data_IF_204793852916
#
_entry.id   IF_204793852916
#
_cell.length_a   1.000
_cell.length_b   1.000
_cell.length_c   1.000
_cell.angle_alpha   90.00
_cell.angle_beta   90.00
_cell.angle_gamma   90.00
#
_symmetry.space_group_name_H-M   'P 1'
#
loop_
_entity.id
_entity.type
_entity.pdbx_description
1 polymer ?
#
# COMPACT_ATOMS: atom_id res chain seq x y z
N UNK A 1 -32.40 -3.69 23.39
CA UNK A 1 -32.24 -2.34 23.43
C UNK A 1 -30.85 -1.92 23.30
N UNK A 2 -30.11 -2.01 24.25
CA UNK A 2 -27.98 -1.79 24.48
C UNK A 2 -27.68 -2.13 23.46
N UNK A 3 -28.02 -3.62 22.99
CA UNK A 3 -26.65 -3.99 21.65
C UNK A 3 -27.16 -3.57 20.82
N UNK A 4 -28.68 -3.02 20.27
CA UNK A 4 -29.01 -2.20 19.15
C UNK A 4 -28.26 -0.98 19.09
N UNK A 5 -28.53 -0.44 20.25
CA UNK A 5 -27.57 1.25 20.02
C UNK A 5 -26.50 1.05 20.10
N UNK A 6 -25.39 0.10 20.37
CA UNK A 6 -23.72 0.31 20.35
C UNK A 6 -23.98 -0.60 18.91
N UNK A 7 -24.40 -1.35 17.70
CA UNK A 7 -24.30 -1.39 16.51
C UNK A 7 -24.69 -0.56 15.83
N UNK A 8 -25.86 0.54 15.91
CA UNK A 8 -25.92 1.92 15.30
C UNK A 8 -24.70 2.70 15.45
N UNK A 9 -24.49 3.10 17.08
CA UNK A 9 -23.09 3.85 16.94
C UNK A 9 -21.68 3.13 16.23
N UNK A 10 -21.51 1.74 16.22
CA UNK A 10 -20.09 1.16 15.34
C UNK A 10 -20.78 1.61 14.34
N UNK A 11 -21.38 1.24 13.38
CA UNK A 11 -21.25 1.61 11.80
C UNK A 11 -21.46 3.45 11.72
N UNK A 12 -21.97 4.25 12.82
CA UNK A 12 -21.86 5.64 12.85
C UNK A 12 -20.01 6.17 12.66
N UNK A 13 -19.72 5.37 13.64
CA UNK A 13 -18.01 5.39 13.83
C UNK A 13 -16.86 5.15 12.92
N UNK A 14 -17.19 4.10 11.86
CA UNK A 14 -16.86 3.72 10.66
C UNK A 14 -17.13 4.51 9.32
N UNK A 15 -18.71 4.71 9.14
CA UNK A 15 -18.93 5.21 8.14
C UNK A 15 -18.92 6.64 8.14
N UNK A 16 -18.50 7.73 9.31
CA UNK A 16 -18.57 8.68 9.42
C UNK A 16 -16.79 9.40 8.79
N UNK A 17 -15.84 8.69 9.29
CA UNK A 17 -14.46 8.56 8.60
C UNK A 17 -14.35 8.35 6.88
N UNK A 18 -15.03 7.57 6.41
CA UNK A 18 -15.17 7.29 5.30
C UNK A 18 -15.95 8.87 4.42
N UNK A 19 -17.28 8.93 4.84
CA UNK A 19 -17.59 10.27 4.52
C UNK A 19 -16.91 11.12 4.08
N UNK A 20 -16.30 11.21 5.44
CA UNK A 20 -15.44 12.48 5.47
C UNK A 20 -14.09 12.55 4.39
N UNK A 21 -13.50 11.42 4.55
CA UNK A 21 -12.53 11.37 3.29
C UNK A 21 -13.25 12.16 2.16
N UNK A 22 -14.29 11.54 1.45
CA UNK A 22 -14.98 11.79 0.59
C UNK A 22 -15.39 13.04 0.55
N UNK A 23 -15.25 13.32 1.58
CA UNK A 23 -16.19 14.94 1.13
C UNK A 23 -14.70 15.88 1.28
N UNK A 24 -13.38 15.57 2.03
CA UNK A 24 -12.08 16.22 1.86
C UNK A 24 -11.61 15.91 0.14
N UNK A 25 -12.19 14.55 -0.22
CA UNK A 25 -11.59 14.53 -1.78
C UNK A 25 -12.46 15.60 -2.64
N UNK A 26 -13.99 15.73 -2.48
CA UNK A 26 -14.39 17.15 -3.28
C UNK A 26 -13.92 17.82 -2.79
N UNK A 27 -13.42 18.27 -1.54
CA UNK A 27 -12.90 19.97 -1.45
C UNK A 27 -11.31 20.03 -2.00
N UNK A 28 -10.87 19.02 -2.73
CA UNK A 28 -9.45 19.08 -3.30
C UNK A 28 -9.12 18.92 -1.82
N UNK A 29 -8.91 18.10 -0.44
CA UNK A 29 -8.10 18.87 0.78
C UNK A 29 -6.80 18.74 0.73
N UNK A 30 -6.00 19.24 1.16
CA UNK A 30 -4.46 18.74 1.16
C UNK A 30 -4.08 19.50 2.44
N UNK A 31 -4.04 18.63 3.79
CA UNK A 31 -3.50 18.82 4.94
C UNK A 31 -2.07 18.41 5.85
N UNK A 32 -1.77 18.11 3.84
CA UNK A 32 0.50 17.79 4.03
C UNK A 32 1.18 19.27 3.45
N UNK A 33 0.20 20.64 4.21
CA UNK A 33 0.81 21.72 3.45
C UNK A 33 1.57 22.34 1.98
N UNK A 34 0.26 21.48 1.17
CA UNK A 34 0.71 21.47 -0.24
C UNK A 34 1.34 19.95 -0.68
N UNK A 35 1.84 19.43 0.61
CA UNK A 35 3.29 18.87 -0.76
C UNK A 35 2.65 17.79 -1.20
N UNK A 36 1.37 16.86 -1.10
CA UNK A 36 0.89 15.62 -1.53
C UNK A 36 0.32 16.31 -3.05
N UNK A 37 -0.55 16.87 -3.01
CA UNK A 37 -1.19 17.73 -4.38
C UNK A 37 0.07 18.03 -5.18
N UNK A 38 1.28 18.63 -4.47
CA UNK A 38 2.18 19.29 -5.25
C UNK A 38 3.10 17.88 -5.56
N UNK A 39 3.36 16.86 -5.21
CA UNK A 39 3.91 15.66 -5.68
C UNK A 39 2.77 14.72 -6.89
N UNK A 40 1.73 14.75 -6.50
CA UNK A 40 0.86 14.38 -7.35
C UNK A 40 0.67 15.55 -8.56
N UNK A 41 1.19 16.95 -8.63
CA UNK A 41 1.21 17.29 -10.29
C UNK A 41 2.57 17.31 -10.28
N UNK A 42 3.83 16.84 -9.85
CA UNK A 42 5.08 16.78 -10.55
C UNK A 42 4.98 15.16 -11.15
N UNK A 43 4.23 14.76 -10.34
CA UNK A 43 4.03 13.07 -10.95
C UNK A 43 3.13 12.38 -11.83
N UNK A 44 2.16 13.43 -12.33
CA UNK A 44 1.17 13.14 -13.27
C UNK A 44 1.60 13.07 -14.25
N UNK A 45 2.50 13.65 -15.10
CA UNK A 45 3.15 13.82 -16.44
C UNK A 45 4.08 12.43 -16.80
N UNK A 46 3.92 11.89 -16.01
CA UNK A 46 4.68 10.51 -15.92
C UNK A 46 3.48 9.29 -15.65
N UNK A 47 3.00 9.45 -15.09
CA UNK A 47 1.37 8.61 -15.23
C UNK A 47 0.82 8.68 -16.71
N UNK A 48 1.25 9.82 -17.28
CA UNK A 48 0.27 10.38 -18.67
C UNK A 48 0.99 9.35 -19.73
N UNK A 49 2.27 9.59 -19.89
CA UNK A 49 3.53 9.08 -20.82
C UNK A 49 4.10 7.94 -20.10
N UNK A 50 3.66 7.06 -19.47
CA UNK A 50 4.81 6.49 -18.66
C UNK A 50 5.39 5.50 -19.30
N UNK A 51 4.72 4.82 -20.49
CA UNK A 51 5.62 3.92 -21.51
C UNK A 51 7.19 4.69 -21.84
N UNK A 52 7.08 5.84 -22.29
CA UNK A 52 7.63 6.49 -22.97
C UNK A 52 9.19 6.95 -21.35
N UNK A 53 8.26 7.62 -20.33
CA UNK A 53 9.17 8.10 -19.14
C UNK A 53 9.88 6.92 -18.50
N UNK A 54 9.33 5.86 -18.45
CA UNK A 54 10.46 4.70 -17.70
C UNK A 54 11.21 4.64 -18.65
N UNK A 55 11.66 4.61 -19.85
CA UNK A 55 12.57 4.58 -20.52
C UNK A 55 13.71 5.61 -21.10
N UNK A 56 13.29 6.96 -20.58
CA UNK A 56 13.98 8.06 -20.94
C UNK A 56 14.53 8.92 -19.80
N UNK A 57 13.76 9.57 -19.10
CA UNK A 57 14.24 10.31 -17.69
C UNK A 57 13.18 10.18 -16.36
N UNK A 58 13.03 8.93 -16.27
CA UNK A 58 12.12 8.99 -14.76
C UNK A 58 13.26 9.58 -13.58
N UNK A 59 14.12 9.79 -13.72
CA UNK A 59 15.31 10.33 -11.95
C UNK A 59 14.93 11.39 -12.11
N UNK A 60 14.22 12.30 -13.50
CA UNK A 60 14.42 13.61 -12.86
C UNK A 60 12.37 13.89 -12.25
N UNK A 61 11.24 13.02 -12.29
CA UNK A 61 10.38 13.19 -11.92
C UNK A 61 9.63 12.40 -10.82
N UNK A 62 10.38 11.07 -10.84
CA UNK A 62 10.48 10.03 -9.49
C UNK A 62 11.53 9.81 -9.22
N UNK A 63 11.71 9.64 -7.80
CA UNK A 63 12.36 9.41 -7.31
C UNK A 63 12.27 8.15 -6.48
N UNK A 64 11.06 7.18 -6.70
CA UNK A 64 10.59 5.96 -6.19
C UNK A 64 10.81 4.98 -7.64
N UNK A 65 10.94 3.67 -7.11
CA UNK A 65 10.29 2.54 -7.97
C UNK A 65 9.20 2.73 -8.45
N UNK A 66 8.79 2.43 -10.10
CA UNK A 66 7.83 2.61 -11.23
C UNK A 66 6.36 2.14 -10.56
N UNK A 67 6.50 1.22 -9.59
CA UNK A 67 4.85 0.56 -9.36
C UNK A 67 3.85 1.08 -9.33
N UNK A 68 4.07 2.14 -8.57
CA UNK A 68 3.04 3.08 -7.77
C UNK A 68 2.05 4.10 -9.17
N UNK A 69 3.16 4.52 -9.88
CA UNK A 69 2.87 5.38 -11.41
C UNK A 69 2.40 4.17 -11.92
N UNK A 70 3.07 3.02 -12.67
CA UNK A 70 2.87 1.89 -13.32
C UNK A 70 1.17 1.84 -13.16
N UNK A 71 0.51 1.34 -12.13
CA UNK A 71 -0.68 1.51 -11.78
C UNK A 71 -2.06 2.69 -11.53
N UNK A 72 -0.88 3.68 -11.56
CA UNK A 72 -1.44 4.70 -12.04
C UNK A 72 -1.93 5.15 -13.18
N UNK A 73 -1.30 4.60 -14.20
CA UNK A 73 -1.15 4.40 -15.75
C UNK A 73 -2.03 3.43 -16.25
N UNK A 74 -2.30 2.47 -15.71
CA UNK A 74 -3.39 1.91 -15.72
C UNK A 74 -4.58 2.02 -16.02
N UNK A 75 -4.90 2.64 -14.51
CA UNK A 75 -6.14 3.34 -14.51
C UNK A 75 -6.58 4.66 -15.57
N UNK A 76 -5.53 5.41 -15.80
CA UNK A 76 -5.67 6.95 -16.66
C UNK A 76 -5.40 6.16 -17.85
N UNK A 77 -5.33 5.34 -18.79
CA UNK A 77 -5.68 4.55 -19.77
C UNK A 77 -6.83 4.13 -19.77
N UNK A 78 -7.60 3.31 -18.77
CA UNK A 78 -9.04 3.08 -18.86
C UNK A 78 -10.11 4.09 -18.65
N UNK A 79 -9.62 5.43 -17.75
CA UNK A 79 -10.26 6.42 -17.34
C UNK A 79 -10.50 8.16 -18.21
N UNK A 80 -9.08 7.77 -18.66
CA UNK A 80 -8.88 8.83 -19.40
C UNK A 80 -9.23 10.43 -18.56
N UNK A 81 -8.89 10.34 -17.50
CA UNK A 81 -9.41 11.89 -16.47
C UNK A 81 -8.92 11.30 -15.21
N UNK A 82 -8.50 12.59 -14.69
CA UNK A 82 -7.52 12.46 -13.51
C UNK A 82 -7.88 12.07 -12.26
N UNK A 83 -9.49 13.19 -12.54
CA UNK A 83 -10.65 12.77 -10.81
C UNK A 83 -10.59 12.00 -11.27
N UNK A 84 -11.16 10.83 -12.04
CA UNK A 84 -11.80 9.58 -11.73
C UNK A 84 -10.63 8.88 -10.91
N UNK A 85 -9.26 8.93 -11.70
CA UNK A 85 -8.23 7.62 -10.98
C UNK A 85 -7.86 8.12 -9.15
N UNK A 86 -8.05 9.36 -8.95
CA UNK A 86 -7.99 9.95 -7.81
C UNK A 86 -9.05 9.45 -7.06
N UNK A 87 -10.38 9.24 -7.56
CA UNK A 87 -11.37 8.83 -6.85
C UNK A 87 -11.52 7.45 -6.34
N UNK A 88 -10.92 6.68 -7.83
CA UNK A 88 -10.64 5.14 -7.62
C UNK A 88 -9.52 5.18 -6.36
N UNK A 89 -8.32 5.89 -6.49
CA UNK A 89 -7.30 5.61 -5.16
C UNK A 89 -7.90 5.90 -3.93
N UNK A 90 -8.65 7.02 -3.71
CA UNK A 90 -9.44 6.83 -3.06
C UNK A 90 -10.32 6.26 -1.74
N UNK A 91 -10.47 5.14 -3.06
CA UNK A 91 -11.54 3.73 -2.60
C UNK A 91 -10.57 2.27 -2.24
N UNK A 92 -9.34 2.54 -2.69
CA UNK A 92 -8.22 1.72 -2.86
C UNK A 92 -7.84 2.02 -1.79
N UNK A 93 -7.28 3.03 -0.80
CA UNK A 93 -7.11 3.18 0.31
C UNK A 93 -7.80 2.98 1.24
N UNK A 94 -9.37 2.49 0.99
CA UNK A 94 -9.70 1.97 2.54
C UNK A 94 -9.53 0.39 2.73
N UNK A 95 -8.37 0.27 1.81
CA UNK A 95 -7.52 -1.28 1.82
C UNK A 95 -6.56 -1.06 3.41
N UNK A 96 -6.03 0.43 3.85
CA UNK A 96 -5.14 0.41 4.67
C UNK A 96 -5.94 0.24 6.13
N UNK A 97 -7.08 0.26 6.38
CA UNK A 97 -7.70 0.16 8.25
C UNK A 97 -8.01 -0.95 8.09
N UNK A 98 -8.49 -1.10 6.64
CA UNK A 98 -9.11 -2.75 6.72
C UNK A 98 -8.40 -4.03 6.95
N UNK A 99 -6.70 -4.03 6.26
CA UNK A 99 -5.55 -4.37 6.69
C UNK A 99 -5.20 -4.60 7.67
N UNK A 100 -4.83 -2.89 8.18
CA UNK A 100 -4.36 -2.69 9.86
C UNK A 100 -5.30 -3.58 10.62
N UNK A 101 -6.38 -3.50 10.24
CA UNK A 101 -7.60 -4.42 11.30
C UNK A 101 -7.46 -6.00 11.45
N UNK A 102 -7.45 -6.63 10.11
CA UNK A 102 -7.02 -7.66 10.36
C UNK A 102 -5.54 -8.33 10.47
N UNK A 103 -4.25 -7.41 10.65
CA UNK A 103 -3.23 -7.45 11.58
C UNK A 103 -3.36 -7.55 13.09
N UNK A 104 -4.40 -6.22 13.25
CA UNK A 104 -4.08 -6.49 14.23
C UNK A 104 -5.14 -7.18 15.48
N UNK A 105 -5.86 -7.70 14.98
CA UNK A 105 -6.69 -8.90 15.46
C UNK A 105 -6.33 -10.40 15.20
N UNK A 106 -4.88 -10.19 14.66
CA UNK A 106 -3.92 -11.95 14.74
C UNK A 106 -2.57 -11.42 15.48
N UNK A 107 -2.48 -10.16 15.90
CA UNK A 107 -1.37 -10.16 17.05
C UNK A 107 -2.09 -9.50 18.56
N UNK A 108 -3.02 -9.02 18.67
CA UNK A 108 -3.51 -8.79 19.73
C UNK A 108 -5.25 -9.08 20.27
N UNK A 109 -5.39 -9.79 21.65
CA UNK A 109 -6.31 -10.18 21.53
C UNK A 109 -7.00 -9.19 22.71
N UNK A 110 -7.47 -7.90 21.84
CA UNK A 110 -8.35 -6.71 22.21
C UNK A 110 -9.86 -7.08 21.71
N UNK A 111 -10.73 -6.96 22.24
CA UNK A 111 -11.85 -6.96 21.52
C UNK A 111 -11.76 -6.10 20.54
N UNK A 112 -13.12 -6.75 19.19
CA UNK A 112 -12.51 -6.34 18.14
C UNK A 112 -12.89 -5.19 18.14
N UNK A 113 -14.13 -4.68 18.72
CA UNK A 113 -14.66 -3.33 18.34
C UNK A 113 -14.01 -1.87 18.84
N UNK A 114 -12.88 -2.10 19.93
CA UNK A 114 -11.47 -1.42 19.87
C UNK A 114 -10.88 -1.35 18.76
N UNK A 115 -10.15 -2.26 18.34
CA UNK A 115 -9.33 -2.76 17.22
C UNK A 115 -9.66 -1.83 15.48
N UNK A 116 -11.32 -2.25 15.78
CA UNK A 116 -11.72 -1.89 14.50
C UNK A 116 -11.85 -0.34 14.80
N UNK A 117 -12.09 0.09 15.84
CA UNK A 117 -12.21 2.30 15.81
C UNK A 117 -10.77 2.67 15.99
N UNK A 118 -9.80 2.21 16.11
CA UNK A 118 -8.37 2.14 16.53
C UNK A 118 -7.97 2.18 14.68
N UNK A 119 -8.31 0.96 13.83
CA UNK A 119 -7.89 0.86 12.84
C UNK A 119 -8.58 2.24 11.53
N UNK A 120 -9.85 2.65 11.77
CA UNK A 120 -10.80 3.25 11.05
C UNK A 120 -10.65 4.54 11.63
N UNK A 121 -9.93 4.93 12.73
CA UNK A 121 -9.38 6.50 12.85
C UNK A 121 -8.36 6.98 12.23
N UNK A 122 -7.20 5.99 11.62
CA UNK A 122 -6.84 6.17 10.52
C UNK A 122 -6.93 7.49 9.43
N UNK A 123 -8.46 7.40 9.38
CA UNK A 123 -8.85 7.95 8.01
C UNK A 123 -8.96 9.66 8.29
N UNK A 124 -8.99 9.58 9.62
CA UNK A 124 -8.61 11.01 10.28
C UNK A 124 -7.44 11.85 10.44
N UNK A 125 -6.21 10.95 10.36
CA UNK A 125 -5.17 11.55 10.35
C UNK A 125 -4.98 12.21 8.94
N UNK A 126 -4.02 13.84 9.34
CA UNK A 126 -3.96 14.42 8.07
C UNK A 126 -3.05 14.06 6.77
N UNK A 127 -1.72 13.32 7.31
CA UNK A 127 -1.05 12.95 6.56
C UNK A 127 -1.46 11.64 5.67
N UNK A 128 -3.00 10.56 6.22
CA UNK A 128 -3.08 9.89 5.51
C UNK A 128 -4.37 10.58 4.22
N UNK A 129 -5.23 11.28 4.93
CA UNK A 129 -6.10 11.84 3.80
C UNK A 129 -4.97 12.78 2.58
N UNK A 130 -4.57 13.43 3.03
CA UNK A 130 -3.69 14.08 1.86
C UNK A 130 -3.26 13.15 0.94
N UNK A 131 -2.30 12.24 1.35
CA UNK A 131 -1.91 10.44 0.50
C UNK A 131 -2.88 9.97 -0.07
N UNK A 132 -4.10 10.09 0.68
CA UNK A 132 -5.29 8.96 -0.27
C UNK A 132 -6.03 9.46 -1.36
N UNK A 133 -6.16 11.63 -1.05
CA UNK A 133 -6.72 12.03 -2.21
C UNK A 133 -6.09 12.95 -3.23
N UNK A 134 -4.66 12.62 -3.00
CA UNK A 134 -3.78 13.03 -3.85
C UNK A 134 -2.75 11.99 -4.31
N UNK A 135 -3.42 10.74 -4.24
CA UNK A 135 -2.60 9.11 -4.43
C UNK A 135 -1.33 9.19 -4.52
N UNK A 136 -0.75 8.95 -3.77
CA UNK A 136 1.00 9.23 -3.16
C UNK A 136 1.60 7.53 -3.45
N UNK A 137 2.66 7.75 -3.29
CA UNK A 137 3.43 6.07 -3.42
C UNK A 137 3.47 5.61 -2.21
N UNK A 138 4.05 6.57 -1.12
CA UNK A 138 4.03 6.06 0.39
C UNK A 138 2.38 5.42 0.62
N UNK A 139 1.49 6.05 0.50
CA UNK A 139 0.11 5.15 1.00
C UNK A 139 -0.27 3.57 0.23
N UNK A 140 0.43 3.72 -0.89
CA UNK A 140 0.89 2.34 -1.78
C UNK A 140 0.80 1.53 -1.20
N UNK A 141 2.71 1.72 -0.99
CA UNK A 141 3.29 1.05 -0.21
C UNK A 141 3.01 0.50 0.73
N UNK A 142 2.60 1.38 1.73
CA UNK A 142 2.19 1.41 3.37
C UNK A 142 0.67 -0.02 3.13
N UNK A 143 -0.09 0.24 1.79
CA UNK A 143 -0.84 -0.91 2.16
C UNK A 143 -0.53 -2.01 1.81
N UNK A 144 0.46 -1.89 0.73
CA UNK A 144 0.74 -3.61 0.29
C UNK A 144 1.94 -4.05 1.04
N UNK A 145 2.66 -3.44 2.20
CA UNK A 145 3.19 -3.94 3.63
C UNK A 145 2.02 -4.26 4.50
N UNK A 146 1.07 -4.00 4.60
CA UNK A 146 -0.25 -4.21 5.52
C UNK A 146 -0.93 -5.53 4.84
N UNK A 147 -0.95 -5.91 3.28
CA UNK A 147 -1.39 -6.78 2.99
C UNK A 147 -0.44 -8.25 3.24
N UNK A 148 1.08 -7.71 3.15
CA UNK A 148 2.47 -8.31 3.29
C UNK A 148 2.07 -9.36 4.74
N UNK A 149 2.34 -8.30 5.64
CA UNK A 149 2.16 -8.94 7.06
C UNK A 149 0.80 -9.62 7.32
N UNK A 150 0.18 -9.60 6.68
CA UNK A 150 -1.49 -10.69 6.98
C UNK A 150 -1.10 -11.78 6.81
N UNK A 151 -0.25 -11.43 5.14
CA UNK A 151 -0.30 -13.15 4.96
C UNK A 151 1.10 -13.44 5.25
N UNK A 152 2.40 -12.70 6.00
CA UNK A 152 3.21 -13.41 6.63
C UNK A 152 2.94 -13.94 8.10
N UNK A 153 1.57 -13.58 8.66
CA UNK A 153 0.77 -13.96 10.25
C UNK A 153 0.19 -15.04 9.75
N UNK A 154 -0.42 -15.41 8.43
CA UNK A 154 -1.47 -16.45 8.37
C UNK A 154 -0.44 -17.59 7.75
N UNK A 155 0.44 -17.35 6.86
CA UNK A 155 1.96 -18.58 6.85
C UNK A 155 2.51 -19.12 7.91
N UNK A 156 2.62 -18.03 9.00
CA UNK A 156 3.21 -18.72 10.42
C UNK A 156 2.62 -19.74 10.97
N UNK A 157 1.16 -19.27 10.79
CA UNK A 157 -0.24 -19.86 11.60
C UNK A 157 -0.46 -21.16 10.76
N UNK A 158 -0.66 -21.28 9.62
CA UNK A 158 -1.09 -22.37 8.95
C UNK A 158 0.23 -23.03 8.20
N UNK A 159 1.10 -22.77 8.74
CA UNK A 159 3.01 -23.26 8.13
C UNK A 159 2.60 -23.41 6.32
N UNK A 160 1.68 -22.44 5.90
CA UNK A 160 1.70 -22.66 4.47
C UNK A 160 2.50 -21.59 3.72
N UNK A 161 2.88 -22.71 2.70
CA UNK A 161 4.33 -22.05 1.58
C UNK A 161 3.27 -20.75 0.98
N UNK A 162 2.03 -20.86 0.21
CA UNK A 162 1.49 -19.92 -0.44
C UNK A 162 1.19 -18.84 -0.04
N UNK A 163 1.23 -19.18 1.65
CA UNK A 163 0.83 -17.58 2.13
C UNK A 163 1.99 -16.85 2.44
N UNK A 164 3.40 -17.78 2.26
CA UNK A 164 4.45 -16.75 2.60
C UNK A 164 5.06 -16.55 1.31
N UNK A 165 4.69 -16.97 0.41
CA UNK A 165 5.04 -16.73 -0.92
C UNK A 165 3.88 -15.05 -1.34
N UNK A 166 3.16 -15.47 -0.84
CA UNK A 166 2.24 -14.66 -1.47
C UNK A 166 2.48 -12.98 -0.63
N UNK A 167 3.11 -13.32 1.11
CA UNK A 167 3.73 -12.65 1.54
C UNK A 167 5.04 -11.39 1.12
N UNK A 168 5.67 -12.67 0.19
CA UNK A 168 6.90 -12.05 -0.40
C UNK A 168 6.71 -11.19 -1.49
N UNK A 169 5.82 -11.93 -2.36
CA UNK A 169 5.01 -10.85 -3.60
C UNK A 169 4.72 -9.00 -3.16
N UNK A 170 3.65 -9.43 -2.27
CA UNK A 170 3.10 -8.13 -2.00
C UNK A 170 4.09 -7.17 -1.00
N UNK A 171 5.35 -7.65 -0.03
CA UNK A 171 6.66 -7.10 0.05
C UNK A 171 7.60 -6.70 -0.96
N UNK A 172 7.26 -7.21 -2.00
CA UNK A 172 8.01 -6.65 -2.91
C UNK A 172 7.55 -5.64 -3.82
N UNK A 173 5.90 -5.92 -3.59
CA UNK A 173 4.89 -4.25 -4.21
C UNK A 173 5.25 -3.41 -3.59
N UNK A 174 5.31 -3.48 -2.20
CA UNK A 174 5.55 -2.43 -1.19
C UNK A 174 7.07 -1.87 -1.48
N UNK A 175 8.07 -2.28 -1.51
CA UNK A 175 9.53 -2.20 -2.27
C UNK A 175 9.63 -0.91 -3.39
N UNK A 176 8.50 -1.21 -4.70
CA UNK A 176 8.45 -1.16 -5.77
C UNK A 176 7.83 0.07 -5.90
N UNK A 177 7.03 0.96 -4.75
CA UNK A 177 6.40 2.27 -4.34
C UNK A 177 7.57 2.90 -3.81
N UNK A 178 8.45 2.38 -3.11
CA UNK A 178 9.07 2.91 -2.27
C UNK A 178 10.34 2.26 -1.62
N UNK A 179 11.31 2.36 -1.97
CA UNK A 179 12.64 1.44 -1.61
C UNK A 179 12.91 0.76 -0.32
N UNK A 180 12.28 1.96 0.55
CA UNK A 180 12.90 2.03 2.19
C UNK A 180 11.84 0.55 2.61
N UNK A 181 11.30 -0.05 1.81
CA UNK A 181 10.51 -1.34 2.63
C UNK A 181 11.36 -2.14 1.76
N UNK A 182 12.68 -2.10 1.19
CA UNK A 182 13.81 -3.59 1.45
C UNK A 182 14.07 -3.89 2.11
N UNK A 183 13.79 -3.36 3.68
CA UNK A 183 14.21 -3.92 4.84
C UNK A 183 13.41 -4.53 5.02
N UNK A 184 12.14 -4.37 5.33
CA UNK A 184 11.16 -5.27 5.51
C UNK A 184 10.90 -6.72 5.06
N UNK A 185 11.43 -6.46 3.72
CA UNK A 185 11.23 -7.68 2.36
C UNK A 185 12.36 -8.62 3.02
N UNK A 186 13.58 -8.13 3.26
CA UNK A 186 15.00 -9.10 4.01
C UNK A 186 14.45 -9.60 5.12
N UNK A 187 13.76 -8.76 6.18
CA UNK A 187 13.53 -8.81 7.72
C UNK A 187 12.27 -10.58 7.35
N UNK A 188 11.36 -10.73 6.38
CA UNK A 188 10.73 -11.37 6.57
C UNK A 188 11.39 -12.68 5.68
N UNK A 189 12.67 -12.66 4.99
CA UNK A 189 13.14 -13.79 3.80
C UNK A 189 14.31 -14.21 4.82
N UNK A 190 14.67 -13.40 6.15
CA UNK A 190 15.82 -14.00 6.87
C UNK A 190 14.44 -14.73 8.02
N UNK A 191 13.61 -14.35 8.41
CA UNK A 191 12.66 -15.04 9.37
C UNK A 191 12.16 -16.27 8.60
N UNK A 192 12.45 -16.51 7.38
CA UNK A 192 11.71 -17.62 6.91
C UNK A 192 12.79 -18.84 6.97
N UNK A 193 14.37 -17.72 6.80
CA UNK A 193 15.26 -19.36 6.75
C UNK A 193 15.80 -19.64 7.75
N UNK A 194 15.48 -18.76 9.42
CA UNK A 194 15.96 -19.09 10.40
C UNK A 194 13.93 -19.93 10.66
N UNK A 195 12.91 -20.04 10.54
CA UNK A 195 12.21 -21.26 11.12
C UNK A 195 11.75 -22.00 10.20
N UNK A 196 12.32 -21.91 8.76
CA UNK A 196 11.36 -23.29 7.87
C UNK A 196 12.39 -24.22 7.55
N UNK A 197 12.10 -25.13 7.03
CA UNK A 197 12.98 -25.79 6.42
C UNK A 197 14.22 -25.58 5.31
N UNK A 198 15.24 -25.85 5.34
CA UNK A 198 16.07 -25.75 4.09
C UNK A 198 14.88 -25.85 2.57
N UNK A 199 14.31 -26.75 2.17
CA UNK A 199 13.66 -27.18 1.00
C UNK A 199 12.66 -26.25 0.95
N UNK A 200 11.81 -25.58 1.78
CA UNK A 200 10.86 -24.75 1.50
C UNK A 200 11.42 -23.50 1.47
N UNK A 201 12.53 -22.99 2.13
CA UNK A 201 13.27 -21.80 2.22
C UNK A 201 14.12 -21.40 0.79
N UNK A 202 14.90 -22.60 0.22
CA UNK A 202 14.79 -22.60 -1.33
C UNK A 202 13.82 -22.21 -1.93
N UNK A 203 12.69 -22.61 -1.94
CA UNK A 203 11.54 -22.03 -2.73
C UNK A 203 11.19 -20.91 -3.20
N UNK A 204 11.04 -20.01 -1.33
CA UNK A 204 10.81 -18.84 -1.14
C UNK A 204 11.78 -17.84 -1.96
N UNK A 205 13.42 -18.68 -1.67
CA UNK A 205 14.59 -17.68 -2.31
C UNK A 205 14.27 -17.42 -3.73
N UNK A 206 13.78 -19.06 -4.28
CA UNK A 206 13.65 -18.66 -5.50
C UNK A 206 13.20 -17.44 -6.10
N UNK A 207 11.86 -17.60 -5.32
CA UNK A 207 10.77 -16.65 -5.70
C UNK A 207 10.93 -15.33 -5.53
N UNK A 208 11.99 -15.44 -4.55
CA UNK A 208 12.37 -13.74 -4.35
C UNK A 208 13.55 -13.15 -5.05
N UNK A 209 14.57 -14.28 -5.67
CA UNK A 209 15.11 -13.48 -7.17
C UNK A 209 14.38 -13.17 -8.26
N UNK A 210 13.65 -14.10 -8.18
CA UNK A 210 12.51 -13.46 -9.72
C UNK A 210 11.91 -12.38 -9.28
N UNK A 211 11.17 -11.85 -8.12
CA UNK A 211 10.53 -11.00 -7.72
C UNK A 211 12.14 -9.83 -7.52
N UNK A 212 13.21 -9.67 -7.15
CA UNK A 212 14.14 -8.78 -7.65
C UNK A 212 14.76 -8.43 -8.58
N UNK A 213 14.42 -9.09 -9.76
CA UNK A 213 14.62 -9.07 -11.48
C UNK A 213 14.40 -7.81 -12.06
N UNK A 214 12.71 -7.52 -11.73
CA UNK A 214 12.35 -6.67 -12.31
C UNK A 214 13.16 -4.93 -11.76
N UNK A 215 13.75 -5.12 -10.41
CA UNK A 215 14.21 -3.84 -9.49
C UNK A 215 15.35 -3.44 -10.07
N UNK A 216 16.35 -4.61 -10.34
CA UNK A 216 17.92 -4.47 -10.90
C UNK A 216 17.75 -4.07 -12.09
N UNK A 217 16.84 -4.46 -12.82
CA UNK A 217 16.95 -4.05 -14.37
C UNK A 217 16.16 -2.32 -14.43
N UNK A 218 15.49 -2.11 -12.86
CA UNK A 218 15.07 -0.70 -13.32
C UNK A 218 16.32 -0.08 -12.88
N UNK A 219 17.12 -0.34 -11.86
CA UNK A 219 18.27 0.54 -11.57
C UNK A 219 19.67 0.33 -12.73
N UNK A 220 19.34 -0.44 -13.43
CA UNK A 220 20.61 -0.57 -14.38
C UNK A 220 20.23 0.68 -15.55
N UNK A 221 18.93 0.63 -15.62
CA UNK A 221 18.29 1.74 -16.48
C UNK A 221 18.69 2.90 -16.06
N UNK A 222 18.33 3.24 -15.10
CA UNK A 222 18.37 4.46 -14.00
C UNK A 222 19.46 4.75 -12.75
N UNK A 223 20.47 4.47 -13.02
CA UNK A 223 21.76 4.62 -12.26
C UNK A 223 21.58 6.05 -11.37
N UNK A 224 20.26 7.01 -11.06
CA UNK A 224 20.55 7.87 -10.47
C UNK A 224 19.44 7.82 -9.42
N UNK A 225 18.66 6.34 -9.23
CA UNK A 225 17.51 5.95 -8.18
C UNK A 225 18.04 5.78 -7.34
#
# INVERSE_FOLDING_TARGET
MRLFKNRILLLLLIILPIISLFVGFINNEDLSTGGAKWDFNLTWPVVENFSNSIFTNVGEYTRHFPLHYFLLSLLNNLFKNSELVRLFYVFFSLLLPTFLFLNLRKIYDFEKINILIFSFSFLFLPIFRSEAIWSNSHLTATIFFLIANFFYLKGLEQKNIYYKAINLIFSAFATYCLQTYVILYLYYLINYYLKDNLKNFIKLFIISVFLGLPGLYFIYLNPRV
#
